data_IF_703430087041
#
_entry.id   IF_703430087041
#
_cell.length_a   1.000
_cell.length_b   1.000
_cell.length_c   1.000
_cell.angle_alpha   90.00
_cell.angle_beta   90.00
_cell.angle_gamma   90.00
#
_symmetry.space_group_name_H-M   'P 1'
#
loop_
_entity.id
_entity.type
_entity.pdbx_description
1 polymer ?
#
# COMPACT_ATOMS: atom_id res chain seq x y z
N UNK A 1 15.29 -25.06 9.76
CA UNK A 1 15.00 -24.07 9.10
C UNK A 1 14.15 -22.80 9.83
N UNK A 2 15.44 -21.79 10.59
CA UNK A 2 14.95 -20.88 11.27
C UNK A 2 14.68 -19.46 10.19
N UNK A 3 13.52 -19.22 10.23
CA UNK A 3 13.46 -17.45 9.51
C UNK A 3 14.19 -16.50 9.95
N UNK A 4 15.25 -15.96 9.24
CA UNK A 4 15.82 -14.77 9.88
C UNK A 4 15.01 -13.54 10.35
N UNK A 5 14.70 -12.84 11.20
CA UNK A 5 14.30 -11.87 11.83
C UNK A 5 14.11 -10.74 10.40
N UNK A 6 13.44 -9.98 9.75
CA UNK A 6 13.13 -9.10 8.76
C UNK A 6 13.97 -8.20 8.96
N UNK A 7 14.20 -7.97 10.26
CA UNK A 7 15.30 -6.96 11.10
C UNK A 7 16.82 -6.73 10.52
N UNK A 8 17.11 -7.86 10.05
CA UNK A 8 18.49 -8.68 10.01
C UNK A 8 18.78 -7.87 8.67
N UNK A 9 17.82 -8.51 7.23
CA UNK A 9 17.89 -8.30 6.29
C UNK A 9 18.29 -6.55 5.35
N UNK A 10 17.49 -5.64 6.35
CA UNK A 10 18.29 -4.45 5.85
C UNK A 10 19.47 -3.98 6.63
N UNK A 11 20.25 -4.41 7.40
CA UNK A 11 21.54 -4.74 7.83
C UNK A 11 22.82 -5.11 7.03
N UNK A 12 22.56 -6.08 6.17
CA UNK A 12 22.83 -6.81 5.51
C UNK A 12 23.42 -6.41 3.97
N UNK A 13 22.32 -5.11 3.58
CA UNK A 13 22.53 -5.06 1.78
C UNK A 13 23.09 -3.39 1.68
N UNK A 14 24.10 -3.19 3.19
CA UNK A 14 24.58 -1.68 3.74
C UNK A 14 26.57 -2.48 2.82
N UNK A 15 26.68 -3.92 2.77
CA UNK A 15 28.09 -4.42 2.75
C UNK A 15 28.59 -5.09 1.67
N UNK A 16 27.76 -4.67 0.63
CA UNK A 16 28.20 -5.28 -1.05
C UNK A 16 28.31 -4.02 -1.83
N UNK A 17 29.36 -3.52 -2.38
CA UNK A 17 29.76 -2.61 -3.43
C UNK A 17 29.30 -2.98 -4.78
N UNK A 18 27.81 -3.42 -5.25
CA UNK A 18 27.89 -3.67 -6.35
C UNK A 18 26.39 -3.05 -6.98
N UNK A 19 26.45 -2.30 -8.15
CA UNK A 19 25.08 -1.45 -8.29
C UNK A 19 23.75 -2.26 -8.83
N UNK A 20 23.93 -3.57 -8.76
CA UNK A 20 23.37 -4.28 -8.45
C UNK A 20 22.30 -4.26 -7.28
N UNK A 21 23.22 -4.09 -5.62
CA UNK A 21 22.58 -4.08 -4.69
C UNK A 21 21.46 -2.66 -3.99
N UNK A 22 21.87 -1.61 -5.42
CA UNK A 22 20.81 -0.37 -5.08
C UNK A 22 19.55 -0.44 -5.24
N UNK A 23 18.89 -1.35 -6.14
CA UNK A 23 17.61 -1.24 -6.25
C UNK A 23 17.01 -2.56 -5.21
N UNK A 24 17.65 -3.34 -5.03
CA UNK A 24 17.21 -4.64 -3.47
C UNK A 24 17.31 -3.78 -2.28
N UNK A 25 17.83 -2.23 -2.38
CA UNK A 25 17.66 -1.66 -0.79
C UNK A 25 16.63 -0.76 -0.69
N UNK A 26 16.23 0.29 -1.87
CA UNK A 26 15.09 0.32 -2.22
C UNK A 26 13.60 -0.45 -2.31
N UNK A 27 13.86 -2.11 -2.84
CA UNK A 27 13.11 -2.76 -2.53
C UNK A 27 12.50 -3.03 -1.06
N UNK A 28 14.10 -3.66 -0.56
CA UNK A 28 14.13 -4.28 1.17
C UNK A 28 13.63 -3.12 1.85
N UNK A 29 13.54 -1.61 1.36
CA UNK A 29 12.90 -0.59 2.03
C UNK A 29 11.59 -0.49 2.25
N UNK A 30 10.98 -0.69 1.03
CA UNK A 30 9.67 -1.12 0.74
C UNK A 30 8.71 -1.67 1.25
N UNK A 31 9.40 -3.09 1.48
CA UNK A 31 9.12 -4.28 2.07
C UNK A 31 8.69 -3.69 3.44
N UNK A 32 9.61 -3.54 4.05
CA UNK A 32 9.61 -3.42 5.62
C UNK A 32 9.18 -2.04 5.65
N UNK A 33 8.86 -1.23 5.13
CA UNK A 33 7.80 0.09 5.38
C UNK A 33 6.22 -0.80 4.76
N UNK A 34 6.33 -2.14 4.25
CA UNK A 34 4.72 -2.52 3.80
C UNK A 34 4.67 -3.63 5.02
N UNK A 35 5.78 -4.35 5.54
CA UNK A 35 5.57 -5.14 6.60
C UNK A 35 4.59 -3.97 8.00
N UNK A 36 5.80 -3.06 8.02
CA UNK A 36 4.85 -2.26 8.96
C UNK A 36 3.49 -1.56 8.83
N UNK A 37 3.40 -1.65 8.03
CA UNK A 37 1.89 -0.92 7.42
C UNK A 37 0.98 -2.01 8.16
N UNK A 38 0.87 -3.41 7.52
CA UNK A 38 0.18 -4.33 7.58
C UNK A 38 0.45 -4.92 9.50
N UNK A 39 1.54 -4.98 9.99
CA UNK A 39 1.69 -4.98 11.25
C UNK A 39 0.62 -3.98 12.38
N UNK A 40 0.66 -2.81 11.82
CA UNK A 40 -0.06 -1.42 12.41
C UNK A 40 -1.72 -1.82 11.97
N UNK A 41 -1.75 -2.40 11.21
CA UNK A 41 -3.41 -2.50 10.20
C UNK A 41 -3.67 -1.42 9.51
N UNK A 42 -2.92 -0.19 9.25
CA UNK A 42 -2.90 0.30 8.35
C UNK A 42 -3.79 0.65 7.61
N UNK A 43 -4.89 1.11 6.67
CA UNK A 43 -5.26 0.90 5.57
C UNK A 43 -4.46 1.71 4.26
N UNK A 44 -4.03 1.42 3.47
CA UNK A 44 -3.55 2.09 2.43
C UNK A 44 -4.37 3.11 1.76
N UNK A 45 -5.35 2.79 1.83
CA UNK A 45 -6.80 3.26 1.08
C UNK A 45 -7.16 4.99 1.31
N UNK A 46 -6.32 5.17 2.61
CA UNK A 46 -6.57 6.48 3.50
C UNK A 46 -5.60 7.75 2.90
N UNK A 47 -4.65 7.11 1.70
CA UNK A 47 -4.14 8.00 1.41
C UNK A 47 -4.49 8.35 -0.29
N UNK A 48 -5.37 7.37 -1.26
CA UNK A 48 -5.39 7.36 -2.25
C UNK A 48 -6.70 8.51 -2.55
N UNK A 49 -5.73 9.39 -3.65
CA UNK A 49 -7.09 10.27 -4.40
C UNK A 49 -8.37 9.87 -5.16
N UNK A 50 -9.50 9.97 -5.05
CA UNK A 50 -10.91 9.96 -5.80
C UNK A 50 -10.58 8.22 -6.78
N UNK A 51 -9.60 9.06 -7.63
CA UNK A 51 -9.46 8.14 -9.14
C UNK A 51 -8.68 6.68 -8.49
N UNK A 52 -7.62 6.71 -7.71
CA UNK A 52 -7.21 5.43 -7.25
C UNK A 52 -7.50 4.83 -6.19
N UNK A 53 -8.88 5.20 -5.58
CA UNK A 53 -10.17 4.49 -4.72
C UNK A 53 -10.78 3.84 -5.81
N UNK A 54 -11.31 4.60 -6.77
CA UNK A 54 -11.91 3.67 -7.70
C UNK A 54 -11.45 2.36 -8.73
N UNK A 55 -9.83 3.10 -8.93
CA UNK A 55 -9.50 2.06 -9.68
C UNK A 55 -9.13 0.64 -8.60
N UNK A 56 -8.81 1.29 -7.89
CA UNK A 56 -8.50 -0.19 -6.71
C UNK A 56 -9.78 -1.14 -6.32
N UNK A 57 -10.88 -0.40 -5.99
CA UNK A 57 -12.08 -1.17 -5.93
C UNK A 57 -12.61 -1.69 -7.02
N UNK A 58 -12.13 -1.16 -8.07
CA UNK A 58 -12.42 -2.49 -9.64
C UNK A 58 -11.55 -3.75 -9.58
N UNK A 59 -10.19 -3.27 -9.67
CA UNK A 59 -9.17 -4.27 -9.53
C UNK A 59 -9.78 -5.22 -8.62
N UNK A 60 -10.44 -4.86 -6.87
CA UNK A 60 -10.35 -5.89 -6.22
C UNK A 60 -11.88 -6.82 -5.93
N UNK A 61 -12.72 -5.92 -7.47
CA UNK A 61 -13.89 -6.25 -7.37
C UNK A 61 -14.80 -6.33 -6.77
N UNK A 62 -14.74 -5.02 -5.42
CA UNK A 62 -15.61 -4.45 -5.03
C UNK A 62 -16.60 -3.45 -5.83
N UNK A 63 -17.59 -3.93 -5.61
CA UNK A 63 -18.97 -3.15 -6.00
C UNK A 63 -18.92 -1.30 -6.38
N UNK A 64 -18.82 -0.45 -6.66
CA UNK A 64 -18.53 0.84 -6.58
C UNK A 64 -20.34 1.66 -6.41
N UNK A 65 -20.07 1.93 -5.31
CA UNK A 65 -21.17 2.46 -5.34
C UNK A 65 -22.14 3.39 -6.47
N UNK A 66 -23.35 3.61 -6.58
CA UNK A 66 -23.80 4.69 -7.46
C UNK A 66 -23.95 5.69 -7.35
N UNK A 67 -23.22 6.98 -8.06
CA UNK A 67 -23.74 8.03 -7.72
C UNK A 67 -24.70 8.79 -8.00
N UNK A 68 -25.03 9.17 -6.57
CA UNK A 68 -26.13 10.11 -6.54
C UNK A 68 -26.27 11.73 -7.35
N UNK A 69 -27.30 11.75 -7.64
CA UNK A 69 -27.83 13.15 -8.48
C UNK A 69 -27.42 14.50 -7.78
N UNK A 70 -27.37 14.51 -6.63
CA UNK A 70 -26.88 15.91 -6.11
C UNK A 70 -25.72 15.41 -5.20
N UNK A 71 -24.80 14.90 -5.32
CA UNK A 71 -23.66 14.19 -4.55
C UNK A 71 -22.22 15.31 -4.85
N UNK A 72 -21.57 15.89 -4.03
CA UNK A 72 -20.49 15.88 -4.37
C UNK A 72 -19.61 15.06 -4.34
N UNK A 73 -17.97 15.28 -5.13
CA UNK A 73 -17.29 14.37 -5.38
C UNK A 73 -16.51 13.92 -3.74
N UNK A 74 -16.51 14.38 -2.52
CA UNK A 74 -15.93 14.29 -1.66
C UNK A 74 -17.17 13.21 -0.87
N UNK A 75 -18.33 13.48 -0.77
CA UNK A 75 -18.97 12.75 -0.37
C UNK A 75 -19.35 11.18 -1.22
N UNK A 76 -19.17 11.16 -2.70
CA UNK A 76 -19.31 10.07 -3.49
C UNK A 76 -17.78 9.31 -2.59
N UNK A 77 -16.28 10.02 -2.77
CA UNK A 77 -15.40 9.61 -2.80
C UNK A 77 -15.24 8.87 -1.19
N UNK A 78 -15.62 9.23 0.10
CA UNK A 78 -16.29 9.19 1.52
C UNK A 78 -16.89 7.62 1.71
N UNK A 79 -18.06 7.87 0.61
CA UNK A 79 -18.43 6.52 0.60
C UNK A 79 -17.85 5.35 0.07
N UNK A 80 -17.60 5.28 -1.43
CA UNK A 80 -16.37 4.52 -2.14
C UNK A 80 -15.16 4.11 -0.92
N UNK A 81 -15.04 4.73 0.12
CA UNK A 81 -13.57 4.50 1.33
C UNK A 81 -14.07 3.33 2.07
N UNK A 82 -15.96 3.20 2.41
CA UNK A 82 -16.29 2.72 3.54
C UNK A 82 -16.72 1.55 3.03
N UNK A 83 -16.73 1.27 1.61
CA UNK A 83 -17.04 -0.42 1.48
C UNK A 83 -15.86 -1.17 1.26
N UNK A 84 -14.37 -0.50 1.30
CA UNK A 84 -13.50 -1.42 1.38
C UNK A 84 -12.94 -2.17 2.77
#
# INVERSE_FOLDING_TARGET
MHAAPADLLLIYCVRLPSLAALHSCSQHYIEYLVQLINFKKIDPLSVFEGSELIAQLRRSAIDIPERLENESDAEFYGRCAQVN
#
